data_IF_315125220657
#
_entry.id   IF_315125220657
#
_cell.length_a   1.000
_cell.length_b   1.000
_cell.length_c   1.000
_cell.angle_alpha   90.00
_cell.angle_beta   90.00
_cell.angle_gamma   90.00
#
_symmetry.space_group_name_H-M   'P 1'
#
loop_
_entity.id
_entity.type
_entity.pdbx_description
1 polymer ?
#
# COMPACT_ATOMS: atom_id res chain seq x y z
N UNK A 1 19.52 -12.23 -1.97
CA UNK A 1 18.06 -11.58 -2.82
C UNK A 1 17.49 -12.48 -3.28
N UNK A 2 15.94 -12.33 -2.80
CA UNK A 2 15.27 -13.67 -2.07
C UNK A 2 14.81 -14.00 -4.00
N UNK A 3 14.14 -13.18 -4.55
CA UNK A 3 13.18 -12.98 -5.78
C UNK A 3 14.45 -13.37 -6.94
N UNK A 4 15.49 -12.86 -7.01
CA UNK A 4 16.38 -12.56 -8.03
C UNK A 4 17.18 -13.83 -7.65
N UNK A 5 17.29 -14.71 -6.59
CA UNK A 5 18.06 -16.02 -6.07
C UNK A 5 16.64 -17.15 -6.32
N UNK A 6 15.99 -17.29 -6.09
CA UNK A 6 14.76 -18.33 -6.23
C UNK A 6 13.71 -18.10 -7.25
N UNK A 7 13.44 -16.98 -7.62
CA UNK A 7 11.74 -16.51 -8.56
C UNK A 7 12.29 -17.18 -10.27
N UNK A 8 11.12 -17.36 -10.47
CA UNK A 8 11.44 -17.79 -11.83
C UNK A 8 10.11 -17.23 -12.37
N UNK A 9 10.14 -16.78 -13.89
CA UNK A 9 9.37 -16.17 -14.61
C UNK A 9 8.36 -14.67 -14.05
N UNK A 10 7.23 -14.16 -14.18
CA UNK A 10 6.66 -12.94 -13.89
C UNK A 10 5.98 -13.57 -12.25
N UNK A 11 5.02 -12.14 -12.32
CA UNK A 11 3.89 -12.00 -10.81
C UNK A 11 4.54 -12.25 -9.27
N UNK A 12 5.85 -11.78 -9.06
CA UNK A 12 6.70 -11.67 -8.08
C UNK A 12 6.29 -10.44 -7.29
N UNK A 13 5.25 -9.86 -7.34
CA UNK A 13 4.83 -8.79 -6.92
C UNK A 13 5.14 -8.19 -5.32
N UNK A 14 5.25 -6.99 -5.42
CA UNK A 14 5.48 -7.03 -3.97
C UNK A 14 4.10 -5.50 -2.99
N UNK A 15 3.71 -5.79 -1.96
CA UNK A 15 2.85 -5.07 -1.60
C UNK A 15 2.46 -5.54 0.04
N UNK A 16 1.54 -4.67 0.35
CA UNK A 16 0.80 -5.10 1.60
C UNK A 16 -0.66 -5.85 1.39
N UNK A 17 -0.87 -7.15 2.22
CA UNK A 17 -2.29 -7.67 1.80
C UNK A 17 -3.46 -6.90 2.01
N UNK A 18 -3.30 -5.55 2.71
CA UNK A 18 -4.14 -4.34 3.07
C UNK A 18 -4.62 -3.76 1.89
N UNK A 19 -6.39 -3.57 1.53
CA UNK A 19 -6.69 -2.72 0.80
C UNK A 19 -7.15 -1.21 1.79
N UNK A 20 -7.06 -0.35 1.10
CA UNK A 20 -7.65 0.81 1.69
C UNK A 20 -8.21 1.77 0.36
N UNK A 21 -9.08 2.57 0.69
CA UNK A 21 -9.66 3.59 -0.48
C UNK A 21 -8.98 5.01 -0.22
N UNK A 22 -9.09 5.92 -1.38
CA UNK A 22 -8.27 7.37 -0.80
C UNK A 22 -8.66 7.95 0.25
N UNK A 23 -10.61 7.80 1.01
CA UNK A 23 -11.05 8.63 1.46
C UNK A 23 -10.57 7.43 2.69
N UNK A 24 -10.04 6.70 3.14
CA UNK A 24 -10.18 6.07 3.97
C UNK A 24 -8.54 6.14 4.42
N UNK A 25 -7.81 6.76 3.63
CA UNK A 25 -6.29 7.09 4.20
C UNK A 25 -6.58 8.42 4.76
N UNK A 26 -6.96 9.23 3.88
CA UNK A 26 -7.51 10.64 4.08
C UNK A 26 -8.22 10.86 5.57
N UNK A 27 -8.73 9.85 6.21
CA UNK A 27 -9.37 10.27 7.74
C UNK A 27 -8.60 9.59 8.42
N UNK A 28 -7.64 8.75 7.87
CA UNK A 28 -6.60 8.26 9.11
C UNK A 28 -5.34 9.30 9.25
N UNK A 29 -4.92 10.30 8.25
CA UNK A 29 -4.47 11.75 8.82
C UNK A 29 -5.31 13.13 9.36
N UNK A 30 -6.52 12.83 9.73
CA UNK A 30 -7.58 13.17 9.85
C UNK A 30 -7.27 14.72 9.21
N UNK A 31 -8.62 16.08 10.12
CA UNK A 31 -8.59 17.34 8.89
C UNK A 31 -9.95 16.91 8.80
N UNK A 32 -9.95 17.91 7.92
CA UNK A 32 -11.28 18.64 6.78
C UNK A 32 -10.98 17.87 5.56
N UNK A 33 -11.80 16.90 5.30
CA UNK A 33 -11.86 16.21 3.78
C UNK A 33 -12.29 17.23 2.74
N UNK A 34 -12.11 17.45 1.78
CA UNK A 34 -12.57 18.14 0.58
C UNK A 34 -12.73 17.55 -0.70
N UNK A 35 -13.73 17.24 -1.25
CA UNK A 35 -14.24 16.21 -2.34
C UNK A 35 -13.67 16.91 -3.34
N UNK A 36 -13.44 16.39 -4.33
CA UNK A 36 -12.42 16.88 -5.92
C UNK A 36 -13.57 16.13 -7.06
N UNK A 37 -13.55 17.14 -8.31
CA UNK A 37 -14.00 16.27 -9.20
C UNK A 37 -13.49 15.11 -9.55
N UNK A 38 -13.73 14.02 -10.19
CA UNK A 38 -13.32 13.34 -11.40
C UNK A 38 -12.25 13.79 -11.93
N UNK A 39 -11.18 12.81 -12.23
CA UNK A 39 -10.18 12.99 -12.99
C UNK A 39 -10.22 11.96 -14.24
N UNK A 40 -9.73 12.37 -15.63
CA UNK A 40 -9.73 11.51 -16.82
C UNK A 40 -7.93 10.53 -16.33
N UNK A 41 -8.69 9.42 -16.72
CA UNK A 41 -7.55 8.40 -16.55
C UNK A 41 -6.91 7.78 -15.01
N UNK A 42 -8.07 8.24 -14.05
CA UNK A 42 -8.24 7.94 -12.74
C UNK A 42 -8.19 5.91 -12.53
N UNK A 43 -7.12 5.48 -11.90
CA UNK A 43 -7.58 3.62 -11.69
C UNK A 43 -8.02 3.76 -10.29
N UNK A 44 -9.09 3.02 -10.41
CA UNK A 44 -10.51 2.83 -9.40
C UNK A 44 -9.70 1.92 -8.52
N UNK A 45 -8.86 0.84 -8.96
CA UNK A 45 -8.59 -0.36 -8.25
C UNK A 45 -6.69 -0.63 -9.17
N UNK A 46 -6.09 -1.59 -8.22
CA UNK A 46 -4.70 -2.27 -8.47
C UNK A 46 -4.30 -3.46 -8.03
N UNK A 47 -4.92 -4.59 -8.51
CA UNK A 47 -4.56 -5.61 -7.45
C UNK A 47 -3.39 -5.72 -7.70
N UNK A 48 -2.54 -6.29 -6.16
CA UNK A 48 -1.25 -6.56 -6.33
C UNK A 48 -1.33 -8.02 -6.04
N UNK A 49 -0.26 -8.77 -6.99
CA UNK A 49 -0.54 -10.44 -7.17
C UNK A 49 1.55 -10.45 -6.60
N UNK A 50 0.72 -10.39 -4.84
CA UNK A 50 2.46 -11.20 -3.83
C UNK A 50 2.47 -12.49 -3.86
N UNK A 51 1.42 -13.24 -3.78
CA UNK A 51 1.58 -14.55 -3.40
C UNK A 51 2.67 -15.23 -4.18
N UNK A 52 3.67 -15.10 -5.01
CA UNK A 52 4.68 -15.93 -5.10
C UNK A 52 5.59 -15.31 -4.35
N UNK A 53 5.83 -14.19 -4.05
CA UNK A 53 6.42 -13.69 -3.30
C UNK A 53 6.37 -14.47 -1.67
N UNK A 54 5.43 -14.07 -1.20
CA UNK A 54 5.33 -14.67 -0.10
C UNK A 54 5.23 -16.00 0.25
N UNK A 55 5.23 -16.64 -0.81
CA UNK A 55 5.37 -18.57 -0.76
C UNK A 55 6.80 -18.52 -0.77
N UNK A 56 7.97 -17.29 -1.69
CA UNK A 56 9.23 -17.25 -1.08
C UNK A 56 10.01 -17.26 0.76
N UNK A 57 8.89 -16.91 1.52
CA UNK A 57 8.87 -16.38 2.55
C UNK A 57 9.40 -14.95 2.81
N UNK A 58 8.68 -14.19 1.79
CA UNK A 58 8.48 -12.67 2.36
C UNK A 58 7.24 -12.19 2.71
N UNK A 59 7.36 -11.11 3.91
CA UNK A 59 6.03 -10.79 4.27
C UNK A 59 6.06 -9.30 3.96
N UNK A 60 5.21 -8.51 4.44
CA UNK A 60 5.11 -6.88 4.40
C UNK A 60 5.37 -6.57 6.14
N UNK A 61 6.35 -6.05 6.58
CA UNK A 61 6.79 -5.83 7.97
C UNK A 61 6.49 -4.28 8.63
N UNK A 62 5.35 -3.59 7.92
CA UNK A 62 5.24 -2.32 8.06
C UNK A 62 3.45 -2.72 7.31
N UNK A 63 2.25 -1.55 7.99
CA UNK A 63 1.52 -0.98 7.35
C UNK A 63 1.21 0.03 7.43
N UNK A 64 0.02 0.70 6.59
CA UNK A 64 0.01 1.85 6.24
C UNK A 64 -0.40 2.62 7.45
N UNK A 65 -1.24 2.21 7.71
CA UNK A 65 -1.78 2.43 9.50
C UNK A 65 -0.63 3.02 10.57
N UNK A 66 0.04 2.02 10.57
CA UNK A 66 1.32 2.39 11.66
C UNK A 66 2.19 3.07 11.60
N UNK A 67 2.54 3.28 9.59
CA UNK A 67 3.03 4.53 8.91
C UNK A 67 2.61 5.96 9.61
N UNK A 68 1.31 5.79 9.00
CA UNK A 68 0.42 7.07 9.29
C UNK A 68 0.67 7.72 10.72
N UNK A 69 0.31 6.87 11.79
CA UNK A 69 0.53 6.92 12.99
C UNK A 69 2.19 7.60 12.97
N UNK A 70 2.93 6.59 12.93
CA UNK A 70 4.35 7.22 13.19
C UNK A 70 4.65 8.71 12.41
N UNK A 71 4.01 9.45 11.21
CA UNK A 71 4.27 10.26 10.95
C UNK A 71 3.39 11.68 11.95
N UNK A 72 2.19 11.09 12.18
CA UNK A 72 1.71 11.57 13.31
C UNK A 72 2.09 12.37 14.44
N UNK A 73 3.01 11.73 15.05
CA UNK A 73 3.70 11.23 16.12
C UNK A 73 5.50 12.81 16.23
N UNK A 74 5.60 12.41 15.00
CA UNK A 74 6.77 13.34 14.14
C UNK A 74 6.51 14.82 13.61
N UNK A 75 5.38 15.56 14.02
CA UNK A 75 4.81 16.54 13.59
C UNK A 75 5.13 16.84 11.99
N UNK A 76 4.47 15.87 11.35
CA UNK A 76 4.40 16.03 9.97
C UNK A 76 2.93 17.05 9.95
N UNK A 77 3.22 17.79 9.06
CA UNK A 77 2.33 19.28 9.07
C UNK A 77 1.92 19.06 7.83
#
# INVERSE_FOLDING_TARGET
>A
VLVGENGYGDEFGIGSPEAYSIVEIAQMFGGTIEMLAERKGNRMTADVISAKTEALGWKATKTIKEYIESLKKCNFR
#
